data_IF_221416799720
#
_entry.id   IF_221416799720
#
_cell.length_a   1.000
_cell.length_b   1.000
_cell.length_c   1.000
_cell.angle_alpha   90.00
_cell.angle_beta   90.00
_cell.angle_gamma   90.00
#
_symmetry.space_group_name_H-M   'P 1'
#
loop_
_entity.id
_entity.type
_entity.pdbx_description
1 polymer ?
#
# COMPACT_ATOMS: atom_id res chain seq x y z
N UNK A 1 -22.07 22.98 -8.25
CA UNK A 1 -21.84 21.02 -8.45
C UNK A 1 -21.42 21.01 -7.49
N UNK A 2 -22.42 20.31 -6.77
CA UNK A 2 -22.05 19.01 -5.21
C UNK A 2 -20.38 17.71 -5.15
N UNK A 3 -20.94 17.88 -6.35
CA UNK A 3 -20.40 16.46 -6.63
C UNK A 3 -18.87 16.70 -6.48
N UNK A 4 -18.47 17.48 -7.55
CA UNK A 4 -17.09 17.44 -7.72
C UNK A 4 -16.33 18.36 -6.59
N UNK A 5 -17.43 19.39 -5.88
CA UNK A 5 -17.15 19.92 -4.58
C UNK A 5 -16.38 18.91 -3.92
N UNK A 6 -17.66 18.02 -3.52
CA UNK A 6 -17.02 16.73 -2.51
C UNK A 6 -15.96 16.16 -2.86
N UNK A 7 -15.50 15.85 -3.96
CA UNK A 7 -14.47 14.60 -4.13
C UNK A 7 -13.05 16.07 -3.66
N UNK A 8 -13.06 17.13 -3.90
CA UNK A 8 -11.93 18.02 -4.10
C UNK A 8 -11.94 18.16 -2.62
N UNK A 9 -13.07 18.22 -1.67
CA UNK A 9 -13.06 18.18 -0.08
C UNK A 9 -12.36 16.57 0.23
N UNK A 10 -12.62 15.59 -0.39
CA UNK A 10 -12.68 13.98 0.15
C UNK A 10 -10.55 14.21 -0.10
N UNK A 11 -10.37 15.41 -1.03
CA UNK A 11 -8.99 14.63 -1.75
C UNK A 11 -7.90 15.38 -0.56
N UNK A 12 -8.46 16.82 -0.16
CA UNK A 12 -7.92 17.64 0.67
C UNK A 12 -7.72 17.08 2.13
N UNK A 13 -9.05 16.35 2.53
CA UNK A 13 -9.11 14.83 3.95
C UNK A 13 -8.09 14.55 3.69
N UNK A 14 -7.91 13.48 2.76
CA UNK A 14 -6.65 12.31 2.27
C UNK A 14 -5.43 12.96 2.81
N UNK A 15 -5.37 14.31 2.05
CA UNK A 15 -3.75 14.77 1.77
C UNK A 15 -3.08 14.76 3.30
N UNK A 16 -4.50 15.90 3.92
CA UNK A 16 -4.01 15.91 5.43
C UNK A 16 -3.59 14.32 6.42
N UNK A 17 -4.56 13.90 6.03
CA UNK A 17 -4.22 12.71 6.85
C UNK A 17 -3.12 11.57 6.08
N UNK A 18 -3.02 11.64 5.30
CA UNK A 18 -1.09 10.96 4.68
C UNK A 18 -0.12 12.22 5.62
N UNK A 19 -0.51 13.07 5.21
CA UNK A 19 0.75 13.95 6.27
C UNK A 19 0.67 13.76 7.96
N UNK A 20 -0.43 13.57 8.66
CA UNK A 20 -0.14 12.96 9.47
C UNK A 20 -0.17 11.77 9.96
N UNK A 21 -0.38 10.66 8.93
CA UNK A 21 0.74 9.48 9.08
C UNK A 21 2.09 9.81 8.79
N UNK A 22 2.43 10.82 7.94
CA UNK A 22 3.89 10.61 7.60
C UNK A 22 3.44 10.23 6.15
N UNK A 23 2.81 9.80 5.28
CA UNK A 23 2.74 9.54 4.71
C UNK A 23 3.11 10.31 2.74
N UNK A 24 3.41 11.54 3.35
CA UNK A 24 3.42 12.97 2.12
C UNK A 24 4.35 13.06 1.31
N UNK A 25 5.89 11.48 1.76
CA UNK A 25 6.85 11.59 1.25
C UNK A 25 6.56 10.32 -0.26
N UNK A 26 5.38 9.53 -0.10
CA UNK A 26 5.54 8.55 -0.66
C UNK A 26 5.24 9.08 -2.07
N UNK A 27 5.64 7.86 -3.01
CA UNK A 27 4.87 7.97 -4.46
C UNK A 27 4.00 7.38 -4.12
N UNK A 28 2.57 7.34 -5.63
CA UNK A 28 1.54 7.31 -6.29
C UNK A 28 1.54 5.73 -5.56
N UNK A 29 2.47 4.96 -6.20
CA UNK A 29 2.28 3.74 -6.09
C UNK A 29 2.65 3.15 -4.55
N UNK A 30 3.59 3.66 -3.88
CA UNK A 30 3.78 3.69 -2.72
C UNK A 30 2.63 3.77 -2.22
N UNK A 31 2.24 4.88 -1.98
CA UNK A 31 0.54 4.85 -1.14
C UNK A 31 -0.25 3.62 -1.29
N UNK A 32 -0.46 3.57 -2.77
CA UNK A 32 -1.37 2.73 -3.95
C UNK A 32 -1.32 0.91 -2.42
N UNK A 33 0.15 0.88 -3.12
CA UNK A 33 0.62 -0.54 -2.50
C UNK A 33 0.48 -0.69 -0.40
N UNK A 34 0.22 0.35 0.07
CA UNK A 34 0.50 0.46 1.55
C UNK A 34 -1.30 0.55 1.71
N UNK A 35 -1.80 0.83 0.85
CA UNK A 35 -3.41 1.10 1.07
C UNK A 35 -3.96 -0.55 1.00
N UNK A 36 -3.11 -0.90 0.12
CA UNK A 36 -3.45 -2.71 -0.33
C UNK A 36 -3.37 -3.73 0.45
N UNK A 37 -2.07 -3.66 1.28
CA UNK A 37 -1.99 -4.00 2.12
C UNK A 37 -3.28 -4.05 3.31
N UNK A 38 -3.00 -2.31 3.47
CA UNK A 38 -3.52 -2.18 5.18
C UNK A 38 -4.91 -2.58 5.00
N UNK A 39 -5.88 -3.03 3.51
CA UNK A 39 -7.18 -3.02 3.20
C UNK A 39 -7.46 -4.48 3.28
N UNK A 40 -6.36 -5.19 3.08
CA UNK A 40 -7.14 -6.90 3.33
C UNK A 40 -7.46 -6.93 4.74
N UNK A 41 -8.78 -8.24 4.63
CA UNK A 41 -9.09 -8.18 5.73
C UNK A 41 -8.59 -9.33 6.58
N UNK A 42 -7.66 -10.10 6.12
CA UNK A 42 -6.83 -10.90 6.68
C UNK A 42 -5.61 -10.56 6.66
N UNK A 43 -4.91 -10.94 7.57
CA UNK A 43 -3.05 -10.30 7.31
C UNK A 43 -2.28 -11.40 6.90
N UNK A 44 -2.77 -11.75 5.28
CA UNK A 44 -2.44 -12.01 4.17
C UNK A 44 -1.67 -12.17 2.95
N UNK A 45 -1.21 -10.56 3.05
CA UNK A 45 -1.02 -10.20 1.41
C UNK A 45 0.66 -10.74 1.36
N UNK A 46 0.32 -10.50 0.19
CA UNK A 46 1.34 -11.53 -0.66
C UNK A 46 1.63 -10.37 -1.67
N UNK A 47 3.15 -10.14 -2.40
CA UNK A 47 3.15 -9.25 -3.55
C UNK A 47 2.35 -10.36 -4.63
N UNK A 48 2.31 -11.76 -4.98
CA UNK A 48 1.51 -12.30 -5.72
C UNK A 48 0.23 -11.29 -5.70
N UNK A 49 -0.57 -11.30 -4.88
CA UNK A 49 -1.73 -10.65 -4.45
C UNK A 49 -1.66 -9.24 -4.71
N UNK A 50 -0.71 -8.62 -4.72
CA UNK A 50 -0.39 -7.10 -5.51
C UNK A 50 -0.61 -7.44 -6.94
N UNK A 51 0.73 -7.97 -7.76
CA UNK A 51 0.54 -8.37 -8.93
C UNK A 51 -0.60 -9.09 -9.47
N UNK A 52 -1.36 -9.42 -8.76
CA UNK A 52 -2.92 -10.05 -9.38
C UNK A 52 -3.88 -9.09 -9.65
N UNK A 53 -3.73 -7.78 -8.73
CA UNK A 53 -4.43 -6.82 -8.78
C UNK A 53 -4.44 -5.91 -9.73
N UNK A 54 -5.75 -5.93 -10.31
CA UNK A 54 -6.13 -4.77 -11.77
C UNK A 54 -5.38 -3.63 -11.70
N UNK A 55 -4.94 -3.03 -10.44
CA UNK A 55 -4.85 -1.95 -10.21
C UNK A 55 -3.30 -1.60 -10.57
N UNK A 56 -2.69 -2.71 -10.06
CA UNK A 56 -1.20 -3.05 -10.54
C UNK A 56 -0.98 -3.42 -11.79
N UNK A 57 -1.33 -3.80 -12.46
CA UNK A 57 -0.95 -4.48 -13.86
C UNK A 57 -0.71 -3.31 -14.73
N UNK A 58 -0.88 -2.04 -14.71
CA UNK A 58 -0.32 -0.97 -15.17
C UNK A 58 1.36 -1.24 -15.23
N UNK A 59 1.87 -1.74 -14.19
CA UNK A 59 2.89 -1.43 -13.74
C UNK A 59 3.66 -2.86 -13.81
N UNK A 60 5.05 -2.57 -14.10
CA UNK A 60 6.43 -3.96 -14.33
C UNK A 60 6.10 -4.89 -13.18
N UNK A 61 6.67 -5.46 -13.04
CA UNK A 61 7.20 -6.32 -11.69
C UNK A 61 7.84 -5.76 -11.11
N UNK A 62 9.12 -5.47 -11.39
CA UNK A 62 10.37 -4.41 -10.89
C UNK A 62 10.04 -3.27 -10.43
N UNK A 63 9.14 -2.36 -10.89
CA UNK A 63 8.43 -1.46 -10.20
C UNK A 63 7.78 -1.56 -9.04
N UNK A 64 6.86 -2.58 -9.28
CA UNK A 64 5.97 -2.69 -7.99
C UNK A 64 7.35 -3.25 -6.72
N UNK A 65 8.09 -4.12 -7.30
CA UNK A 65 8.98 -4.95 -6.21
C UNK A 65 9.85 -3.62 -5.31
N UNK A 66 10.07 -2.10 -6.19
CA UNK A 66 10.96 -1.46 -5.66
C UNK A 66 10.40 -0.76 -4.57
N UNK A 67 9.11 -0.11 -5.28
CA UNK A 67 7.76 0.17 -4.20
C UNK A 67 7.80 -0.49 -2.73
N UNK A 68 7.34 -1.54 -3.14
CA UNK A 68 7.75 -2.52 -1.90
C UNK A 68 8.91 -2.73 -1.03
N UNK A 69 10.07 -2.83 -1.57
CA UNK A 69 11.01 -2.57 -0.97
C UNK A 69 11.64 -0.99 -0.51
N UNK A 70 10.75 0.04 -1.22
CA UNK A 70 11.07 1.09 -0.30
C UNK A 70 10.17 1.13 1.30
N UNK A 71 8.93 0.91 0.93
CA UNK A 71 8.31 0.66 2.18
C UNK A 71 8.21 0.23 3.16
N UNK A 72 9.13 -1.43 2.98
CA UNK A 72 10.24 -1.93 3.91
C UNK A 72 11.13 -1.24 4.45
N UNK A 73 11.83 -0.75 4.14
CA UNK A 73 12.85 0.22 4.16
C UNK A 73 12.52 1.22 5.14
N UNK A 74 11.44 1.49 4.21
CA UNK A 74 10.92 3.26 5.74
C UNK A 74 10.11 3.00 6.99
N UNK A 75 10.28 1.19 7.17
CA UNK A 75 9.23 0.84 8.07
C UNK A 75 7.82 0.38 8.09
N UNK A 76 7.36 1.14 7.07
CA UNK A 76 5.87 1.14 6.82
C UNK A 76 5.20 -0.10 6.24
N UNK A 77 6.06 -1.30 6.23
CA UNK A 77 5.51 -2.66 5.54
C UNK A 77 6.31 -3.67 6.29
N UNK A 78 5.97 -4.27 6.87
CA UNK A 78 6.90 -5.62 7.77
C UNK A 78 6.56 -6.87 6.72
N UNK A 79 7.31 -7.31 6.70
CA UNK A 79 7.70 -8.65 6.17
C UNK A 79 7.74 -10.19 6.67
N UNK A 80 6.73 -10.92 7.06
CA UNK A 80 7.09 -12.33 7.82
C UNK A 80 6.71 -13.44 7.16
N UNK A 81 7.34 -14.44 7.07
CA UNK A 81 7.56 -16.06 7.08
C UNK A 81 5.64 -16.54 7.09
N UNK A 82 5.49 -16.72 6.21
CA UNK A 82 4.11 -17.69 6.57
C UNK A 82 3.86 -19.07 7.14
N UNK A 83 3.08 -18.75 8.23
CA UNK A 83 3.24 -19.92 9.39
C UNK A 83 3.27 -21.40 8.56
N UNK A 84 1.97 -21.61 7.49
CA UNK A 84 2.04 -23.04 7.12
C UNK A 84 3.17 -23.29 6.05
N UNK A 85 3.34 -21.87 5.15
CA UNK A 85 4.21 -22.20 3.85
C UNK A 85 5.41 -20.89 4.22
N UNK A 86 6.41 -21.67 4.92
CA UNK A 86 7.90 -20.47 5.13
C UNK A 86 8.35 -20.10 4.03
N UNK A 87 7.61 -20.35 2.83
CA UNK A 87 8.17 -19.66 1.64
C UNK A 87 7.42 -18.27 1.05
N UNK A 88 6.06 -18.57 1.75
CA UNK A 88 5.21 -17.22 1.26
C UNK A 88 5.63 -16.24 2.41
N UNK A 89 6.28 -14.93 2.15
CA UNK A 89 6.43 -13.58 2.87
C UNK A 89 4.97 -13.09 2.87
N UNK A 90 4.34 -12.75 4.04
CA UNK A 90 3.29 -12.34 4.33
C UNK A 90 3.37 -10.72 4.52
N UNK A 91 2.57 -9.71 4.33
CA UNK A 91 3.15 -8.38 4.26
C UNK A 91 1.95 -7.87 5.17
N UNK A 92 2.74 -6.75 5.87
CA UNK A 92 1.66 -6.37 6.94
C UNK A 92 1.94 -4.69 6.68
N UNK A 93 0.74 -3.60 6.82
CA UNK A 93 1.19 -2.65 7.38
C UNK A 93 1.64 -1.90 8.31
N UNK A 94 2.53 -2.03 8.67
CA UNK A 94 2.50 -0.88 10.09
C UNK A 94 2.50 0.60 10.58
N UNK A 95 1.56 1.19 10.29
CA UNK A 95 0.88 2.34 10.68
C UNK A 95 0.12 2.25 12.42
N UNK A 96 1.50 2.74 12.90
CA UNK A 96 0.92 2.55 14.31
C UNK A 96 0.98 4.10 14.76
#
# INVERSE_FOLDING_TARGET
MTTLKKLFDLRKSLIEFEENLGLSNLSDLEKAILEFIGNQAVDNATLTDIIQDEYFKKYSLSTIKRGLVSLIDKGLVLQELGKEDRRKRILKANLA
#
